data_IF_714604581591
#
_entry.id   IF_714604581591
#
_cell.length_a   1.000
_cell.length_b   1.000
_cell.length_c   1.000
_cell.angle_alpha   90.00
_cell.angle_beta   90.00
_cell.angle_gamma   90.00
#
_symmetry.space_group_name_H-M   'P 1'
#
loop_
_entity.id
_entity.type
_entity.pdbx_description
1 polymer ?
#
# COMPACT_ATOMS: atom_id res chain seq x y z
N UNK A 1 -7.74 -18.77 28.89
CA UNK A 1 -6.85 -18.65 30.01
C UNK A 1 -6.55 -17.19 29.80
N UNK A 2 -7.16 -16.26 30.36
CA UNK A 2 -6.66 -15.02 30.94
C UNK A 2 -5.62 -14.80 31.37
N UNK A 3 -4.33 -14.33 31.21
CA UNK A 3 -3.26 -13.83 31.92
C UNK A 3 -3.72 -12.21 32.34
N UNK A 4 -4.00 -11.73 33.56
CA UNK A 4 -4.06 -10.35 34.20
C UNK A 4 -2.70 -10.08 34.20
N UNK A 5 -2.57 -8.59 34.10
CA UNK A 5 -1.39 -8.61 34.47
C UNK A 5 -1.82 -7.01 34.84
N UNK A 6 -0.94 -6.98 36.39
CA UNK A 6 -1.30 -5.99 37.08
C UNK A 6 -0.39 -5.42 37.23
N UNK A 7 -0.38 -3.41 37.06
CA UNK A 7 0.18 -2.78 37.36
C UNK A 7 0.46 -2.29 38.53
N UNK A 8 1.67 -2.05 39.06
CA UNK A 8 1.85 -1.82 40.62
C UNK A 8 2.06 -0.23 40.63
N UNK A 9 1.17 0.31 41.14
CA UNK A 9 1.41 2.27 41.12
C UNK A 9 2.23 2.07 42.32
N UNK A 10 3.51 3.09 42.31
CA UNK A 10 4.76 3.27 42.85
C UNK A 10 4.41 4.84 43.74
N UNK A 11 3.71 4.47 44.78
CA UNK A 11 3.28 5.50 45.44
C UNK A 11 4.45 6.83 46.38
N UNK A 12 4.71 7.75 45.93
CA UNK A 12 5.95 8.41 47.00
C UNK A 12 5.09 9.47 47.77
N UNK A 13 5.02 8.99 48.67
CA UNK A 13 4.49 9.96 50.34
C UNK A 13 5.75 10.94 50.58
N UNK A 14 5.37 12.32 49.90
CA UNK A 14 5.59 13.89 50.89
C UNK A 14 6.18 13.68 52.48
N UNK A 15 7.29 13.18 53.04
CA UNK A 15 6.63 14.15 54.97
C UNK A 15 7.45 15.16 54.87
N UNK A 16 6.39 16.06 55.02
CA UNK A 16 6.71 17.66 55.59
C UNK A 16 7.63 17.66 57.12
N UNK A 17 8.66 18.16 57.14
CA UNK A 17 9.22 18.47 58.64
C UNK A 17 9.69 19.30 58.59
N UNK A 18 9.11 20.99 59.59
CA UNK A 18 9.57 22.22 60.26
C UNK A 18 10.46 21.38 61.20
N UNK A 19 11.84 22.12 61.53
CA UNK A 19 12.09 22.86 62.84
C UNK A 19 12.74 23.98 62.11
N UNK A 20 12.67 25.15 63.34
CA UNK A 20 12.92 26.46 63.46
C UNK A 20 14.14 26.34 64.47
N UNK A 21 15.19 27.43 64.14
CA UNK A 21 15.88 27.77 65.28
C UNK A 21 17.06 28.62 64.45
N UNK A 22 17.91 29.49 64.80
CA UNK A 22 19.01 30.62 65.48
C UNK A 22 20.08 30.50 64.47
N UNK A 23 20.19 31.26 63.79
CA UNK A 23 21.59 31.86 63.26
C UNK A 23 22.58 32.26 63.22
N UNK A 24 23.56 31.84 62.77
CA UNK A 24 25.11 32.81 62.70
C UNK A 24 25.67 32.85 61.47
N UNK A 25 25.63 34.03 60.98
CA UNK A 25 26.68 34.32 59.62
C UNK A 25 27.84 34.24 59.83
N UNK A 26 28.66 33.46 58.27
CA UNK A 26 29.77 33.66 57.63
C UNK A 26 29.79 33.16 56.36
N UNK A 27 30.57 34.30 56.10
CA UNK A 27 31.00 34.42 54.48
C UNK A 27 30.79 33.06 53.37
N UNK A 28 30.17 34.09 52.11
CA UNK A 28 30.13 33.04 51.04
C UNK A 28 31.52 32.65 50.35
N UNK A 29 31.34 31.61 49.84
CA UNK A 29 31.77 30.79 48.43
C UNK A 29 30.74 30.81 47.57
N UNK A 30 30.62 31.02 46.60
CA UNK A 30 29.70 30.45 45.31
C UNK A 30 30.61 29.12 45.14
N UNK A 31 29.86 27.86 45.07
CA UNK A 31 30.72 26.73 44.71
C UNK A 31 28.86 26.70 43.49
N UNK A 32 29.21 27.42 42.17
CA UNK A 32 28.86 27.05 41.16
C UNK A 32 28.79 25.42 41.01
N UNK A 33 27.86 24.61 41.02
CA UNK A 33 26.96 23.81 40.89
C UNK A 33 26.72 23.53 39.28
N UNK A 34 27.30 23.34 38.44
CA UNK A 34 27.24 22.87 37.46
C UNK A 34 26.24 21.45 37.15
N UNK A 35 25.15 21.94 36.79
CA UNK A 35 24.09 20.84 37.16
C UNK A 35 24.41 20.51 35.18
N UNK A 36 25.42 19.62 35.31
CA UNK A 36 25.47 18.69 33.65
C UNK A 36 24.46 18.28 33.44
N UNK A 37 23.37 18.89 32.41
CA UNK A 37 22.64 18.29 32.07
C UNK A 37 22.70 17.45 30.87
N UNK A 38 24.19 15.69 31.27
CA UNK A 38 23.31 15.01 30.14
C UNK A 38 22.24 15.13 29.06
N UNK A 39 22.43 15.97 28.44
CA UNK A 39 21.69 15.28 26.67
C UNK A 39 21.95 14.33 26.31
N UNK A 40 21.38 13.28 26.37
CA UNK A 40 21.78 12.34 25.65
C UNK A 40 21.63 13.17 23.98
N UNK A 41 22.87 12.75 23.42
CA UNK A 41 23.12 13.15 22.17
C UNK A 41 23.21 11.94 21.42
N UNK A 42 21.97 11.24 21.36
CA UNK A 42 22.22 9.87 20.73
C UNK A 42 22.70 10.50 19.36
N UNK A 43 23.85 9.16 19.35
CA UNK A 43 25.05 9.68 17.95
C UNK A 43 24.29 9.39 16.72
N UNK A 44 23.78 10.16 16.22
CA UNK A 44 22.89 10.00 14.83
C UNK A 44 23.95 9.85 13.60
N UNK A 45 25.43 9.43 13.83
CA UNK A 45 26.34 9.59 12.87
C UNK A 45 26.40 8.09 12.30
N UNK A 46 25.68 6.66 13.10
CA UNK A 46 26.06 5.48 12.69
C UNK A 46 24.87 5.20 11.52
N UNK A 47 25.40 4.38 10.53
CA UNK A 47 24.73 3.71 9.55
C UNK A 47 24.74 2.58 9.46
N UNK A 48 23.41 2.23 8.78
CA UNK A 48 23.10 0.88 8.37
C UNK A 48 23.11 0.60 6.86
N UNK A 49 23.41 -0.56 6.15
CA UNK A 49 23.21 -0.51 5.24
C UNK A 49 21.39 -2.07 4.76
N UNK A 50 20.88 -1.12 3.56
CA UNK A 50 20.03 -2.05 2.96
C UNK A 50 20.47 -2.83 1.71
N UNK A 51 19.96 -3.95 1.51
CA UNK A 51 19.90 -4.01 -0.48
C UNK A 51 19.13 -3.12 -0.93
N UNK A 52 18.82 -2.73 -1.63
CA UNK A 52 17.46 -2.45 -2.59
C UNK A 52 16.95 -3.63 -3.82
N UNK A 53 15.94 -3.22 -4.18
CA UNK A 53 15.46 -4.39 -5.09
C UNK A 53 16.39 -4.57 -6.58
N UNK A 54 16.87 -3.62 -6.75
CA UNK A 54 18.22 -3.67 -7.98
C UNK A 54 19.58 -4.21 -7.74
N UNK A 55 19.60 -4.59 -6.59
CA UNK A 55 20.98 -5.05 -5.62
C UNK A 55 21.61 -4.30 -5.28
N UNK A 56 21.59 -2.57 -5.11
CA UNK A 56 22.49 -2.03 -4.71
C UNK A 56 22.69 -1.68 -3.52
N UNK A 57 24.28 -1.74 -2.60
CA UNK A 57 23.73 -1.59 -1.01
C UNK A 57 23.49 -0.04 -1.39
N UNK A 58 22.82 0.28 -0.05
CA UNK A 58 22.38 1.78 0.39
C UNK A 58 22.42 2.32 2.00
N UNK A 59 23.83 2.93 1.95
CA UNK A 59 23.17 3.01 3.29
C UNK A 59 22.46 4.13 3.97
N UNK A 60 21.31 4.17 4.77
CA UNK A 60 20.54 4.90 5.85
C UNK A 60 21.22 4.97 7.06
N UNK A 61 20.61 5.97 8.08
CA UNK A 61 20.72 5.91 9.31
C UNK A 61 20.85 4.53 9.97
N UNK A 62 21.17 4.22 11.09
CA UNK A 62 21.27 3.41 11.92
C UNK A 62 19.46 3.50 12.42
N UNK A 63 19.17 4.23 12.98
CA UNK A 63 17.89 4.94 13.55
C UNK A 63 16.99 5.58 12.73
N UNK A 64 15.92 5.12 12.23
CA UNK A 64 15.53 5.43 10.84
C UNK A 64 14.26 6.17 11.96
N UNK A 65 13.70 7.47 11.68
CA UNK A 65 12.64 7.64 12.32
C UNK A 65 11.99 9.39 11.50
N UNK A 66 11.93 9.04 9.99
CA UNK A 66 11.78 10.10 9.01
C UNK A 66 11.54 9.10 7.64
N UNK A 67 10.94 9.00 7.10
CA UNK A 67 10.68 7.79 5.81
C UNK A 67 9.58 8.85 4.77
N UNK A 68 10.01 8.89 3.47
CA UNK A 68 8.73 9.57 2.69
C UNK A 68 8.43 8.29 1.73
N UNK A 69 7.62 7.37 1.33
CA UNK A 69 7.16 6.71 0.60
C UNK A 69 6.73 7.30 -0.94
N UNK A 70 7.24 6.51 -1.88
CA UNK A 70 7.39 7.33 -3.29
C UNK A 70 5.60 6.95 -3.31
N UNK A 71 4.93 6.42 -3.36
CA UNK A 71 3.69 6.00 -3.88
C UNK A 71 2.65 5.61 -2.47
N UNK A 72 1.30 5.86 -2.63
CA UNK A 72 0.69 5.80 -1.60
C UNK A 72 0.42 4.76 -0.89
N UNK A 73 0.31 2.94 -1.92
CA UNK A 73 0.14 2.02 -1.39
C UNK A 73 1.67 1.66 -0.55
N UNK A 74 2.54 2.03 -0.33
CA UNK A 74 3.64 2.12 0.47
C UNK A 74 4.00 2.80 1.71
N UNK A 75 2.75 4.00 1.69
CA UNK A 75 2.55 4.48 2.69
C UNK A 75 1.43 3.72 3.71
N UNK A 76 0.78 3.20 3.15
CA UNK A 76 0.02 2.19 3.97
C UNK A 76 0.46 0.87 4.50
N UNK A 77 1.60 0.21 3.66
CA UNK A 77 2.42 -0.22 4.04
C UNK A 77 3.33 -0.14 5.32
N UNK A 78 3.76 0.98 5.01
CA UNK A 78 4.50 1.66 6.20
C UNK A 78 3.78 1.78 7.61
N UNK A 79 2.61 2.62 7.19
CA UNK A 79 1.99 2.46 8.36
C UNK A 79 1.33 1.46 9.14
N UNK A 80 1.02 0.47 8.54
CA UNK A 80 0.84 -1.02 8.74
C UNK A 80 2.18 -1.73 9.42
N UNK A 81 2.80 -1.24 9.19
CA UNK A 81 4.54 -1.77 9.96
C UNK A 81 5.16 -2.00 11.00
N UNK A 82 4.79 -0.25 10.97
CA UNK A 82 5.39 0.91 11.96
C UNK A 82 4.32 0.91 13.25
N UNK A 83 3.07 0.77 12.75
CA UNK A 83 2.51 0.73 14.45
C UNK A 83 1.62 1.58 15.01
N UNK A 84 1.76 3.07 14.40
CA UNK A 84 1.64 4.29 14.56
C UNK A 84 2.78 5.08 15.13
N UNK A 85 4.12 5.01 14.70
CA UNK A 85 4.72 5.36 15.24
C UNK A 85 5.40 6.57 14.77
N UNK A 86 4.55 7.42 13.62
CA UNK A 86 4.57 8.31 12.83
C UNK A 86 5.47 8.49 12.13
N UNK A 87 6.39 7.39 11.02
CA UNK A 87 7.75 8.08 10.68
C UNK A 87 7.73 8.61 9.56
N UNK A 88 6.08 8.75 8.52
CA UNK A 88 5.54 9.19 7.26
C UNK A 88 5.85 10.47 7.20
N UNK A 89 6.74 11.46 6.53
CA UNK A 89 7.09 12.67 6.87
C UNK A 89 6.21 13.38 5.39
N UNK A 90 6.57 12.72 4.53
CA UNK A 90 6.04 12.70 2.94
C UNK A 90 5.06 12.01 2.62
N UNK A 91 4.14 12.02 1.71
CA UNK A 91 3.58 10.74 1.00
C UNK A 91 2.73 11.09 -0.40
N UNK A 92 2.38 10.90 -0.93
CA UNK A 92 1.79 10.54 -2.53
C UNK A 92 -0.04 11.25 -2.00
N UNK A 93 0.18 12.39 -1.72
CA UNK A 93 -1.02 12.73 -1.09
C UNK A 93 -2.04 12.64 -1.50
N UNK A 94 -2.22 12.07 -3.46
CA UNK A 94 -3.42 12.08 -3.82
C UNK A 94 -4.33 10.92 -3.32
N UNK A 95 -3.49 9.78 -2.59
CA UNK A 95 -4.15 8.55 -2.74
C UNK A 95 -4.47 7.99 -0.86
N UNK A 96 -4.27 8.92 -0.31
CA UNK A 96 -4.95 8.69 1.24
C UNK A 96 -6.22 9.22 1.11
N UNK A 97 -6.73 8.43 1.71
CA UNK A 97 -8.12 8.55 1.96
C UNK A 97 -8.81 8.98 2.98
N UNK A 98 -9.87 9.79 3.40
CA UNK A 98 -10.25 10.01 4.99
C UNK A 98 -10.30 8.75 6.21
N UNK A 99 -10.89 7.71 5.72
CA UNK A 99 -11.01 6.52 5.96
C UNK A 99 -9.43 6.04 6.28
N UNK A 100 -8.24 6.09 5.88
CA UNK A 100 -6.72 5.72 5.88
C UNK A 100 -6.63 6.59 7.41
N UNK A 101 -6.98 7.75 7.26
CA UNK A 101 -6.58 8.89 8.28
C UNK A 101 -7.22 8.48 9.56
N UNK A 102 -8.51 8.16 9.25
CA UNK A 102 -9.68 7.80 10.65
C UNK A 102 -8.31 6.77 10.98
N UNK A 103 -7.97 5.21 10.97
CA UNK A 103 -7.41 4.56 11.32
C UNK A 103 -5.74 4.70 11.64
N UNK A 104 -4.90 5.40 10.84
CA UNK A 104 -3.60 5.60 11.42
C UNK A 104 -3.56 7.17 11.69
N UNK A 105 -3.83 7.19 12.87
CA UNK A 105 -3.80 8.75 13.48
C UNK A 105 -2.96 9.39 13.48
N UNK A 106 -1.84 8.88 13.70
CA UNK A 106 -0.50 9.40 13.59
C UNK A 106 0.12 10.20 12.37
N UNK A 107 -0.21 8.80 11.60
CA UNK A 107 -0.20 10.05 9.85
C UNK A 107 -1.25 11.18 9.98
N UNK A 108 -2.36 11.18 10.27
CA UNK A 108 -3.34 12.04 10.22
C UNK A 108 -2.87 13.17 11.12
N UNK A 109 -2.44 13.00 12.22
CA UNK A 109 -1.75 14.79 13.03
C UNK A 109 -0.39 14.42 12.70
N UNK A 110 0.25 14.51 11.66
CA UNK A 110 2.10 14.36 11.44
C UNK A 110 1.20 15.65 10.18
N UNK A 111 2.35 16.42 9.69
CA UNK A 111 2.54 16.63 9.22
C UNK A 111 2.43 16.62 7.44
N UNK A 112 2.90 15.00 7.13
CA UNK A 112 2.92 14.50 5.64
C UNK A 112 2.11 14.88 4.44
N UNK A 113 0.98 15.31 4.65
CA UNK A 113 0.29 15.50 3.99
C UNK A 113 0.46 17.43 3.05
N UNK A 114 1.53 17.52 3.77
CA UNK A 114 2.04 18.97 3.35
C UNK A 114 3.09 18.81 2.50
N UNK A 115 3.88 17.56 2.59
CA UNK A 115 4.75 17.28 1.09
C UNK A 115 4.60 16.28 0.14
N UNK A 116 4.59 16.70 -0.74
CA UNK A 116 4.30 15.75 -1.97
C UNK A 116 5.93 14.62 -1.94
N UNK A 117 6.07 13.74 -1.68
CA UNK A 117 6.92 12.47 -2.07
C UNK A 117 7.55 12.89 -3.42
N UNK A 118 6.91 13.26 -4.58
CA UNK A 118 7.52 13.39 -5.82
C UNK A 118 8.14 14.95 -5.90
N UNK A 119 8.20 15.50 -4.93
CA UNK A 119 9.07 16.97 -5.14
C UNK A 119 9.79 16.58 -4.14
N UNK A 120 11.29 17.39 -4.89
CA UNK A 120 12.07 17.01 -4.33
C UNK A 120 12.46 18.17 -2.96
N UNK A 121 11.81 19.22 -2.90
CA UNK A 121 12.10 20.07 -2.32
C UNK A 121 10.89 20.11 -1.22
N UNK A 122 10.38 19.79 -0.99
CA UNK A 122 9.23 19.07 -0.18
C UNK A 122 9.88 17.95 0.57
N UNK A 123 10.51 16.89 -0.08
CA UNK A 123 11.34 15.98 0.61
C UNK A 123 12.48 16.85 1.99
N UNK A 124 13.18 17.53 0.95
CA UNK A 124 13.81 18.28 2.04
C UNK A 124 13.38 19.04 3.08
N UNK A 125 12.30 19.66 2.70
CA UNK A 125 11.77 20.46 3.65
C UNK A 125 10.60 19.73 4.70
N UNK A 126 10.54 18.71 4.70
CA UNK A 126 9.83 17.64 5.46
C UNK A 126 10.71 16.64 6.60
N UNK A 127 12.14 17.01 6.04
CA UNK A 127 13.25 16.29 6.85
C UNK A 127 13.26 14.73 7.08
N UNK A 128 12.86 14.41 5.63
CA UNK A 128 12.98 13.05 5.35
C UNK A 128 14.53 12.38 5.98
N UNK A 129 14.55 11.38 5.64
CA UNK A 129 16.05 10.79 6.19
C UNK A 129 16.05 9.61 4.82
N UNK A 130 15.08 8.62 4.65
CA UNK A 130 14.92 7.88 3.61
C UNK A 130 13.50 7.91 2.57
N UNK A 131 13.87 7.93 1.29
CA UNK A 131 13.07 7.59 -0.02
C UNK A 131 13.28 7.09 -0.07
N UNK A 132 11.81 5.95 -0.70
CA UNK A 132 11.87 4.52 -1.18
C UNK A 132 10.56 4.73 -2.19
N UNK A 133 10.62 3.55 -3.27
CA UNK A 133 9.83 3.51 -4.22
C UNK A 133 10.58 3.39 -5.67
N UNK A 134 10.01 3.57 -6.41
CA UNK A 134 9.96 2.73 -8.19
C UNK A 134 10.99 4.01 -8.29
N UNK A 135 12.57 4.06 -9.03
CA UNK A 135 13.03 4.35 -9.35
C UNK A 135 12.51 5.68 -10.49
N UNK A 136 11.91 4.85 -11.02
CA UNK A 136 11.18 5.98 -12.29
C UNK A 136 10.49 7.21 -12.16
N UNK A 137 10.01 7.37 -10.65
CA UNK A 137 9.92 8.29 -10.31
C UNK A 137 10.34 9.77 -10.45
N UNK A 138 11.73 9.39 -10.30
CA UNK A 138 12.97 10.54 -10.29
C UNK A 138 13.94 10.25 -11.44
N UNK A 139 13.64 11.64 -11.74
CA UNK A 139 15.59 11.86 -12.07
C UNK A 139 16.83 11.47 -11.89
N UNK A 140 17.44 11.26 -12.65
CA UNK A 140 18.83 11.23 -11.94
C UNK A 140 19.44 12.68 -11.27
N UNK A 141 18.69 13.49 -11.79
CA UNK A 141 19.05 15.36 -11.20
C UNK A 141 18.46 14.89 -9.86
N UNK A 142 17.65 14.67 -10.00
CA UNK A 142 16.52 14.48 -8.70
C UNK A 142 17.21 13.20 -7.61
N UNK A 143 17.57 12.20 -7.82
CA UNK A 143 18.04 11.44 -6.98
C UNK A 143 19.37 11.97 -6.68
N UNK A 144 20.16 12.80 -7.43
CA UNK A 144 21.82 12.99 -6.80
C UNK A 144 21.48 14.39 -6.16
N UNK A 145 20.33 15.25 -6.06
CA UNK A 145 19.80 16.25 -5.54
C UNK A 145 19.29 15.70 -3.82
N UNK A 146 18.58 14.26 -3.92
CA UNK A 146 18.96 14.40 -2.54
C UNK A 146 19.57 13.38 -2.01
N UNK A 147 20.00 12.80 -2.61
CA UNK A 147 21.75 12.64 -2.14
C UNK A 147 22.39 13.19 -1.66
N UNK A 148 22.60 15.12 -2.71
CA UNK A 148 23.52 16.02 -1.76
C UNK A 148 22.83 16.40 -0.77
N UNK A 149 21.40 16.64 -0.41
CA UNK A 149 20.57 16.65 0.72
C UNK A 149 20.94 15.82 2.24
N UNK A 150 21.91 14.50 1.73
CA UNK A 150 22.00 13.53 2.47
C UNK A 150 20.36 12.85 2.81
N UNK A 151 19.60 12.70 2.02
CA UNK A 151 18.50 12.06 2.37
C UNK A 151 18.44 10.54 0.94
N UNK A 152 18.71 9.56 1.62
CA UNK A 152 19.11 7.98 1.02
C UNK A 152 17.79 7.64 0.21
N UNK A 153 17.70 7.46 -0.75
CA UNK A 153 16.77 6.85 -1.89
C UNK A 153 16.80 5.19 -2.20
N UNK A 154 16.05 4.49 -1.56
CA UNK A 154 15.92 3.24 -1.95
C UNK A 154 14.96 2.44 -2.95
N UNK A 155 15.65 1.99 -3.93
CA UNK A 155 14.70 1.79 -5.34
C UNK A 155 14.04 0.08 -4.95
N UNK A 156 12.45 0.38 -5.10
CA UNK A 156 11.83 -0.44 -4.78
C UNK A 156 10.49 -0.98 -6.60
N UNK A 157 11.34 -1.25 -6.94
CA UNK A 157 10.95 -1.20 -8.84
C UNK A 157 10.12 -2.38 -9.54
N UNK A 158 10.41 -3.96 -8.71
CA UNK A 158 9.96 -4.45 -9.00
C UNK A 158 8.53 -5.07 -8.22
N UNK A 159 7.17 -4.85 -8.85
CA UNK A 159 5.94 -5.17 -8.35
C UNK A 159 4.72 -5.45 -9.09
N UNK A 160 5.28 -7.08 -10.36
CA UNK A 160 4.61 -7.15 -11.05
C UNK A 160 3.54 -8.71 -10.34
N UNK A 161 4.31 -8.99 -9.67
CA UNK A 161 3.49 -9.90 -8.86
C UNK A 161 3.64 -10.31 -7.21
N UNK A 162 3.27 -11.23 -6.59
CA UNK A 162 2.70 -11.61 -5.13
C UNK A 162 4.20 -11.19 -4.41
N UNK A 163 5.33 -12.41 -5.23
CA UNK A 163 6.67 -12.49 -4.64
C UNK A 163 7.33 -11.35 -4.68
N UNK A 164 7.02 -10.61 -5.31
CA UNK A 164 8.06 -9.23 -5.49
C UNK A 164 7.02 -8.18 -4.88
N UNK A 165 5.87 -8.05 -4.75
CA UNK A 165 5.50 -7.19 -3.36
C UNK A 165 5.88 -7.83 -1.85
N UNK A 166 5.97 -8.91 -1.75
CA UNK A 166 6.23 -9.49 -0.61
C UNK A 166 7.50 -9.09 -0.39
N UNK A 167 8.74 -9.25 -1.28
CA UNK A 167 9.91 -8.72 -0.76
C UNK A 167 10.29 -6.98 -0.79
N UNK A 168 9.21 -6.24 -1.26
CA UNK A 168 9.23 -4.99 -0.89
C UNK A 168 8.80 -4.55 0.23
N UNK A 169 7.68 -5.42 1.16
CA UNK A 169 7.13 -5.29 2.02
C UNK A 169 8.65 -5.47 3.56
N UNK A 170 9.40 -6.75 2.74
CA UNK A 170 10.44 -6.85 3.69
C UNK A 170 11.00 -5.95 3.84
N UNK A 171 11.27 -5.31 2.11
CA UNK A 171 12.74 -4.39 2.52
C UNK A 171 12.00 -2.93 2.85
N UNK A 172 10.64 -2.53 3.10
CA UNK A 172 10.25 -1.54 3.75
C UNK A 172 10.65 -1.65 5.25
N UNK A 173 10.45 -2.94 5.53
CA UNK A 173 10.44 -3.58 7.15
C UNK A 173 11.97 -3.10 7.46
N UNK A 174 12.89 -3.25 6.84
CA UNK A 174 14.27 -3.19 6.80
C UNK A 174 14.94 -2.32 6.90
N UNK A 175 14.16 -1.05 5.82
CA UNK A 175 14.64 0.42 6.22
C UNK A 175 13.81 1.03 7.53
N UNK A 176 12.89 0.62 7.92
CA UNK A 176 11.88 1.04 9.23
C UNK A 176 12.46 0.85 10.56
N UNK A 177 13.38 -0.37 10.78
CA UNK A 177 13.71 -0.75 11.92
C UNK A 177 13.85 -2.57 12.01
N UNK A 178 13.92 -3.02 13.20
CA UNK A 178 14.18 -4.31 13.59
C UNK A 178 13.01 -4.80 13.56
N UNK A 179 11.90 -3.96 14.58
CA UNK A 179 10.90 -4.72 15.23
C UNK A 179 9.64 -4.83 13.51
N UNK A 180 9.77 -3.42 12.64
CA UNK A 180 9.01 -3.81 11.52
C UNK A 180 9.44 -4.66 10.62
N UNK A 181 10.70 -4.96 10.96
CA UNK A 181 11.16 -6.39 9.78
C UNK A 181 10.90 -7.43 10.39
N UNK A 182 10.13 -7.50 11.33
CA UNK A 182 10.24 -8.69 11.92
C UNK A 182 8.64 -9.05 11.75
N UNK A 183 7.79 -8.00 12.09
CA UNK A 183 6.28 -7.36 11.70
C UNK A 183 6.18 -7.57 10.16
N UNK A 184 7.06 -7.01 9.24
CA UNK A 184 7.21 -7.44 7.53
C UNK A 184 7.32 -9.03 7.29
N UNK A 185 7.85 -9.70 8.03
CA UNK A 185 8.11 -11.15 7.82
C UNK A 185 6.98 -11.63 8.10
N UNK A 186 6.34 -11.55 9.25
CA UNK A 186 4.68 -12.32 9.44
C UNK A 186 3.80 -12.24 9.03
N UNK A 187 3.57 -10.72 8.43
CA UNK A 187 2.78 -10.29 7.09
C UNK A 187 3.19 -11.05 6.39
N UNK A 188 4.41 -11.32 5.64
CA UNK A 188 4.66 -11.91 4.36
C UNK A 188 4.10 -13.39 4.35
N UNK A 189 4.44 -13.55 5.73
CA UNK A 189 4.08 -15.45 5.91
C UNK A 189 2.59 -15.80 5.68
N UNK A 190 1.88 -14.27 6.49
CA UNK A 190 0.25 -14.60 6.00
C UNK A 190 0.25 -14.41 4.85
N UNK A 191 0.45 -13.71 4.09
CA UNK A 191 0.03 -13.21 2.36
C UNK A 191 0.60 -14.83 1.73
N UNK A 192 1.47 -15.29 2.14
CA UNK A 192 1.79 -16.72 1.62
C UNK A 192 0.81 -17.68 1.85
N UNK A 193 1.17 -17.60 3.32
CA UNK A 193 -0.09 -18.89 3.77
C UNK A 193 -1.78 -18.59 2.57
N UNK A 194 -2.16 -17.37 2.52
CA UNK A 194 -3.38 -17.29 1.95
C UNK A 194 -3.88 -17.35 0.38
N UNK A 195 -2.30 -17.54 -0.25
CA UNK A 195 -1.93 -17.81 -1.83
C UNK A 195 -1.78 -19.70 -1.64
N UNK A 196 -1.35 -19.92 -0.65
CA UNK A 196 -1.22 -21.52 -0.45
C UNK A 196 -2.38 -22.18 -0.49
N UNK A 197 -3.55 -21.53 0.58
CA UNK A 197 -4.64 -22.33 0.95
C UNK A 197 -5.80 -22.35 -1.15
N UNK A 198 -5.57 -21.02 -1.26
CA UNK A 198 -5.93 -20.44 -2.86
C UNK A 198 -5.53 -21.62 -3.71
N UNK A 199 -3.90 -22.18 -3.82
CA UNK A 199 -3.72 -23.05 -4.71
C UNK A 199 -3.91 -24.58 -4.83
N UNK A 200 -3.91 -24.55 -3.17
CA UNK A 200 -4.58 -26.11 -2.71
C UNK A 200 -5.97 -26.15 -3.02
N UNK A 201 -6.98 -25.13 -2.89
CA UNK A 201 -8.45 -25.53 -3.46
C UNK A 201 -8.28 -25.66 -4.94
N UNK A 202 -7.21 -25.37 -5.41
CA UNK A 202 -7.66 -25.41 -7.31
C UNK A 202 -7.06 -26.07 -8.21
N UNK A 203 -5.71 -26.69 -7.25
CA UNK A 203 -4.61 -27.79 -7.30
C UNK A 203 -4.73 -28.55 -8.66
N UNK A 204 -6.31 -29.09 -8.46
CA UNK A 204 -6.64 -30.36 -9.61
C UNK A 204 -8.02 -29.98 -10.45
N UNK A 205 -7.25 -28.49 -10.76
CA UNK A 205 -8.26 -27.94 -11.81
C UNK A 205 -7.85 -28.13 -13.69
N UNK A 206 -8.90 -29.04 -14.18
CA UNK A 206 -8.07 -29.49 -15.72
C UNK A 206 -7.61 -28.24 -16.13
N UNK A 207 -7.19 -27.92 -17.01
CA UNK A 207 -6.78 -26.34 -18.11
C UNK A 207 -8.33 -25.94 -18.52
N UNK A 208 -8.80 -26.91 -19.04
CA UNK A 208 -10.21 -26.59 -19.92
C UNK A 208 -11.45 -25.91 -18.88
N UNK A 209 -10.94 -26.31 -16.89
CA UNK A 209 -12.63 -25.86 -16.59
C UNK A 209 -11.99 -24.89 -15.85
N UNK A 210 -10.96 -23.90 -16.04
CA UNK A 210 -10.33 -22.91 -15.15
C UNK A 210 -11.01 -21.79 -16.12
N UNK A 211 -11.57 -20.90 -14.72
CA UNK A 211 -12.33 -19.94 -15.10
C UNK A 211 -11.72 -18.59 -15.91
N UNK A 212 -11.85 -17.76 -16.63
CA UNK A 212 -11.16 -17.27 -17.85
C UNK A 212 -11.51 -16.00 -17.25
N UNK A 213 -11.09 -14.93 -16.73
CA UNK A 213 -10.84 -13.73 -16.43
C UNK A 213 -10.09 -12.78 -16.96
N UNK A 214 -10.88 -11.42 -17.02
CA UNK A 214 -10.38 -10.16 -17.61
C UNK A 214 -10.35 -9.38 -16.73
N UNK A 215 -9.30 -8.42 -16.17
CA UNK A 215 -9.22 -7.00 -15.61
C UNK A 215 -9.51 -6.29 -16.36
N UNK A 216 -10.97 -5.15 -16.77
CA UNK A 216 -10.95 -4.36 -17.42
C UNK A 216 -11.63 -2.43 -16.74
N UNK A 217 -11.14 -2.08 -17.31
CA UNK A 217 -11.72 -0.28 -16.74
C UNK A 217 -12.34 0.13 -18.06
N UNK A 218 -13.14 1.15 -17.57
CA UNK A 218 -14.12 1.81 -18.64
C UNK A 218 -13.59 3.37 -18.43
N UNK A 219 -13.19 4.34 -19.38
CA UNK A 219 -13.10 5.58 -19.09
C UNK A 219 -13.69 6.57 -20.39
N UNK A 220 -14.70 6.74 -19.98
CA UNK A 220 -14.87 7.83 -21.41
C UNK A 220 -15.71 6.75 -22.28
N UNK A 221 -16.13 5.21 -22.49
CA UNK A 221 -16.03 4.74 -23.88
C UNK A 221 -14.73 4.09 -23.84
N UNK A 222 -13.62 4.54 -23.19
CA UNK A 222 -12.69 3.48 -23.72
C UNK A 222 -12.35 2.74 -22.43
N UNK A 223 -12.06 1.73 -23.21
CA UNK A 223 -11.42 0.25 -22.77
C UNK A 223 -10.04 0.18 -22.26
N UNK A 224 -9.67 -0.47 -21.08
CA UNK A 224 -8.17 -0.73 -20.99
C UNK A 224 -8.10 -1.93 -20.24
N UNK A 225 -7.26 -2.67 -20.24
CA UNK A 225 -7.00 -3.72 -19.25
C UNK A 225 -5.39 -4.19 -18.89
N UNK A 226 -4.73 -4.90 -18.41
CA UNK A 226 -3.82 -5.06 -17.91
C UNK A 226 -3.00 -6.55 -18.60
N UNK A 227 -2.01 -6.46 -18.74
CA UNK A 227 -1.08 -8.14 -18.90
C UNK A 227 -0.32 -8.64 -18.14
N UNK A 228 0.43 -9.41 -18.32
CA UNK A 228 1.17 -10.43 -17.57
C UNK A 228 2.32 -9.53 -16.54
N UNK A 229 2.29 -8.63 -16.70
CA UNK A 229 3.21 -7.77 -16.30
C UNK A 229 2.74 -6.73 -15.33
N UNK A 230 1.20 -7.00 -14.69
CA UNK A 230 0.46 -6.47 -13.83
C UNK A 230 0.73 -7.41 -12.55
N UNK A 231 0.13 -7.10 -11.32
CA UNK A 231 0.27 -7.79 -10.45
C UNK A 231 -1.23 -8.76 -10.70
N UNK A 232 -2.15 -8.08 -11.19
CA UNK A 232 -3.03 -8.63 -11.16
C UNK A 232 -3.36 -10.51 -11.86
N UNK A 233 -1.77 -10.46 -12.74
CA UNK A 233 -1.70 -11.84 -13.92
C UNK A 233 -1.84 -12.98 -12.38
N UNK A 234 -0.41 -12.43 -11.71
CA UNK A 234 0.37 -13.38 -10.46
C UNK A 234 -1.43 -13.72 -9.45
N UNK A 235 -1.76 -12.79 -9.06
CA UNK A 235 -3.67 -12.74 -8.27
C UNK A 235 -4.10 -13.70 -9.02
N UNK A 236 -4.92 -13.45 -10.22
CA UNK A 236 -5.72 -14.58 -11.00
C UNK A 236 -5.23 -15.71 -10.99
N UNK A 237 -3.43 -16.06 -11.26
CA UNK A 237 -2.84 -17.43 -11.48
C UNK A 237 -3.16 -18.06 -10.02
N UNK A 238 -2.99 -17.87 -9.27
CA UNK A 238 -2.75 -17.82 -7.62
C UNK A 238 -4.12 -18.37 -6.82
N UNK A 239 -5.09 -17.74 -7.83
CA UNK A 239 -6.72 -18.08 -7.57
C UNK A 239 -7.06 -19.21 -8.16
N UNK A 240 -6.35 -19.63 -9.19
CA UNK A 240 -6.77 -20.88 -9.99
C UNK A 240 -7.18 -20.67 -11.44
N UNK A 241 -7.13 -19.00 -12.04
CA UNK A 241 -7.77 -18.38 -12.75
C UNK A 241 -7.21 -18.29 -13.98
N UNK A 242 -7.51 -18.06 -15.08
CA UNK A 242 -7.03 -17.62 -16.36
C UNK A 242 -6.97 -16.40 -16.89
N UNK A 243 -5.76 -15.23 -16.63
CA UNK A 243 -5.99 -13.87 -17.17
C UNK A 243 -6.19 -13.86 -18.66
N UNK A 244 -7.34 -13.73 -19.50
CA UNK A 244 -7.08 -13.71 -20.77
C UNK A 244 -6.36 -12.62 -21.45
N UNK A 245 -6.23 -11.48 -21.06
CA UNK A 245 -5.61 -10.26 -21.55
C UNK A 245 -3.54 -10.90 -21.24
N UNK A 246 -3.14 -12.02 -20.66
CA UNK A 246 -2.03 -12.04 -20.02
C UNK A 246 -0.84 -11.99 -20.57
N UNK A 247 -1.19 -12.02 -22.29
CA UNK A 247 -0.15 -12.19 -23.32
C UNK A 247 -0.33 -10.98 -25.02
N UNK A 248 -1.40 -9.75 -24.20
CA UNK A 248 -1.88 -8.86 -25.15
C UNK A 248 -0.62 -7.62 -25.17
N UNK A 249 -0.37 -7.35 -25.67
CA UNK A 249 0.64 -6.55 -26.20
C UNK A 249 0.03 -5.20 -27.01
N UNK A 250 -0.02 -3.93 -27.11
CA UNK A 250 -0.11 -2.96 -27.86
C UNK A 250 0.82 -3.07 -28.68
N UNK A 251 0.09 -3.06 -29.98
CA UNK A 251 1.21 -2.87 -31.26
C UNK A 251 1.29 -1.18 -31.24
N UNK A 252 2.71 -0.88 -31.29
CA UNK A 252 3.27 0.38 -31.44
C UNK A 252 3.00 0.89 -32.74
N UNK A 253 1.98 0.50 -33.07
CA UNK A 253 1.88 1.20 -34.59
C UNK A 253 0.38 1.50 -35.18
N UNK A 254 -0.45 1.43 -34.04
CA UNK A 254 -1.84 1.96 -33.97
C UNK A 254 -2.20 3.33 -35.05
N UNK A 255 -2.41 2.88 -36.06
CA UNK A 255 -2.86 4.02 -37.55
C UNK A 255 -4.18 4.52 -36.76
N UNK A 256 -3.84 5.84 -36.15
CA UNK A 256 -4.90 6.31 -35.10
C UNK A 256 -5.88 6.87 -36.68
N UNK A 257 -7.01 6.19 -36.94
CA UNK A 257 -8.14 6.56 -37.61
C UNK A 257 -8.13 8.52 -37.43
N UNK A 258 -7.73 9.05 -38.41
CA UNK A 258 -8.37 10.43 -38.18
C UNK A 258 -9.21 10.77 -38.03
N UNK A 259 -9.40 12.08 -37.21
CA UNK A 259 -10.15 12.66 -36.37
C UNK A 259 -9.65 13.59 -35.47
N UNK A 260 -9.30 14.58 -35.29
CA UNK A 260 -9.53 15.41 -34.09
C UNK A 260 -8.15 15.94 -33.98
N UNK A 261 -7.74 17.34 -34.49
CA UNK A 261 -7.31 18.65 -34.12
C UNK A 261 -6.09 18.75 -32.69
N UNK A 262 -5.37 18.65 -32.61
CA UNK A 262 -4.22 18.94 -31.57
C UNK A 262 -4.68 20.93 -31.29
N UNK A 263 -5.76 21.30 -30.61
CA UNK A 263 -5.52 22.24 -29.89
C UNK A 263 -5.10 22.26 -28.56
N UNK A 264 -3.81 23.05 -28.85
CA UNK A 264 -3.42 23.43 -27.31
C UNK A 264 -4.00 23.99 -26.60
N UNK A 265 -4.99 23.87 -25.59
CA UNK A 265 -5.88 24.46 -24.83
C UNK A 265 -5.28 24.44 -23.48
N UNK A 266 -4.90 25.11 -23.04
CA UNK A 266 -4.43 25.66 -21.73
C UNK A 266 -6.08 26.10 -20.85
N UNK A 267 -5.79 25.12 -19.61
CA UNK A 267 -6.79 25.84 -18.50
C UNK A 267 -7.27 24.46 -18.05
N UNK A 268 -7.79 24.17 -16.65
CA UNK A 268 -8.75 23.87 -15.83
C UNK A 268 -8.97 22.27 -15.35
N UNK A 269 -8.16 22.64 -14.37
CA UNK A 269 -8.53 21.53 -13.14
C UNK A 269 -10.05 20.62 -13.03
N UNK A 270 -10.08 20.04 -13.29
CA UNK A 270 -10.75 18.56 -12.62
C UNK A 270 -10.65 16.88 -13.77
N UNK A 271 -9.55 16.56 -13.34
CA UNK A 271 -9.49 15.14 -13.85
C UNK A 271 -8.58 14.84 -12.11
N UNK A 272 -9.12 14.83 -10.85
CA UNK A 272 -8.82 14.25 -9.84
C UNK A 272 -9.40 12.71 -10.22
N UNK A 273 -9.08 11.59 -10.44
CA UNK A 273 -9.18 10.11 -10.25
C UNK A 273 -8.69 9.25 -11.16
N UNK A 274 -7.44 8.64 -10.53
CA UNK A 274 -6.83 7.62 -11.41
C UNK A 274 -5.73 7.84 -11.43
N UNK A 275 -4.48 8.03 -10.91
CA UNK A 275 -3.21 7.13 -10.91
C UNK A 275 -2.51 6.94 -9.72
N UNK A 276 -2.99 5.87 -9.53
CA UNK A 276 -2.05 4.58 -8.86
C UNK A 276 -1.13 4.59 -10.01
N UNK A 277 0.16 4.78 -9.49
CA UNK A 277 1.67 4.48 -10.05
C UNK A 277 1.56 3.39 -11.21
N UNK A 278 0.87 2.58 -11.77
CA UNK A 278 0.34 1.55 -12.80
C UNK A 278 1.05 2.27 -14.09
N UNK A 279 1.62 1.70 -14.75
CA UNK A 279 1.45 1.86 -15.87
C UNK A 279 -0.11 2.16 -16.84
N UNK A 280 -0.18 3.47 -17.42
CA UNK A 280 -1.46 3.32 -18.03
C UNK A 280 -2.23 2.18 -18.84
N UNK A 281 -3.39 1.48 -18.26
CA UNK A 281 -3.66 0.42 -18.65
C UNK A 281 -3.71 0.39 -19.83
N UNK A 282 -3.31 -1.20 -20.79
CA UNK A 282 -3.47 -1.29 -22.54
C UNK A 282 -4.38 -1.55 -23.14
N UNK A 283 -4.70 -0.03 -23.73
CA UNK A 283 -6.12 0.20 -24.67
C UNK A 283 -6.44 -1.25 -25.18
N UNK A 284 -7.70 -1.18 -24.91
CA UNK A 284 -8.77 -2.98 -25.81
C UNK A 284 -9.62 -1.91 -26.59
N UNK A 285 -9.76 -3.15 -27.67
CA UNK A 285 -11.05 -2.65 -28.35
C UNK A 285 -12.03 -4.18 -27.63
N UNK A 286 -13.65 -3.73 -27.97
CA UNK A 286 -14.50 -4.69 -27.81
C UNK A 286 -14.69 -6.10 -28.40
N UNK A 287 -13.94 -5.77 -29.86
CA UNK A 287 -13.80 -7.14 -30.53
C UNK A 287 -12.66 -7.74 -29.94
N UNK A 288 -11.28 -7.30 -29.90
CA UNK A 288 -10.48 -8.53 -28.71
C UNK A 288 -11.40 -8.93 -27.59
N UNK A 289 -12.06 -8.19 -26.90
CA UNK A 289 -12.72 -8.30 -25.42
C UNK A 289 -13.50 -9.72 -25.80
N UNK A 290 -14.28 -9.50 -27.03
CA UNK A 290 -15.55 -10.40 -27.45
C UNK A 290 -14.45 -11.86 -28.04
N UNK A 291 -13.69 -11.77 -28.37
CA UNK A 291 -12.86 -12.32 -28.88
C UNK A 291 -12.28 -13.39 -27.40
N UNK A 292 -12.03 -12.58 -26.42
CA UNK A 292 -11.38 -13.62 -25.17
C UNK A 292 -12.40 -14.70 -24.18
N UNK A 293 -13.92 -13.87 -24.47
CA UNK A 293 -14.72 -13.93 -24.05
C UNK A 293 -14.94 -14.07 -22.30
N UNK A 294 -13.91 -13.83 -22.09
CA UNK A 294 -13.95 -13.61 -20.34
C UNK A 294 -15.31 -14.64 -19.78
N UNK A 295 -15.24 -15.42 -18.65
CA UNK A 295 -16.01 -15.18 -17.61
C UNK A 295 -16.26 -14.73 -16.56
N UNK A 296 -15.67 -14.04 -15.67
CA UNK A 296 -15.41 -13.09 -15.48
C UNK A 296 -14.81 -11.87 -15.84
N UNK A 297 -15.59 -10.55 -15.07
CA UNK A 297 -14.82 -9.39 -15.07
C UNK A 297 -14.69 -9.11 -14.11
N UNK A 298 -13.46 -8.42 -13.64
CA UNK A 298 -12.94 -7.64 -12.59
C UNK A 298 -12.72 -6.07 -12.43
N UNK A 299 -13.27 -4.85 -12.04
CA UNK A 299 -13.03 -3.81 -12.64
C UNK A 299 -12.63 -2.90 -10.79
N UNK A 300 -12.34 -1.90 -11.16
CA UNK A 300 -11.45 -1.24 -10.11
C UNK A 300 -12.61 -0.19 -9.24
N UNK A 301 -13.96 -0.01 -10.15
CA UNK A 301 -14.55 0.81 -9.69
C UNK A 301 -16.57 0.27 -9.94
N UNK A 302 -17.01 1.07 -8.84
CA UNK A 302 -18.69 0.61 -9.13
C UNK A 302 -19.20 1.25 -10.38
N UNK A 303 -18.78 1.98 -10.68
CA UNK A 303 -19.30 2.98 -11.99
C UNK A 303 -18.82 2.10 -13.39
N UNK A 304 -17.84 1.89 -13.30
CA UNK A 304 -17.35 0.87 -14.75
C UNK A 304 -17.79 -0.59 -14.69
N UNK A 305 -18.47 -1.23 -13.25
CA UNK A 305 -19.47 -2.22 -13.35
C UNK A 305 -20.43 -1.66 -14.14
N UNK A 306 -21.40 -1.07 -13.82
CA UNK A 306 -23.00 -0.29 -14.96
C UNK A 306 -22.62 0.29 -16.04
N UNK A 307 -21.21 0.51 -16.24
CA UNK A 307 -20.58 1.04 -17.52
C UNK A 307 -20.99 -0.82 -18.58
N UNK A 308 -19.65 -1.36 -17.79
CA UNK A 308 -19.45 -2.67 -18.80
C UNK A 308 -20.95 -3.40 -19.01
N UNK A 309 -21.79 -3.25 -17.99
CA UNK A 309 -23.17 -4.41 -17.94
C UNK A 309 -24.36 -3.68 -18.66
N UNK A 310 -24.04 -2.36 -18.73
CA UNK A 310 -24.93 -1.72 -19.98
C UNK A 310 -24.52 -1.96 -20.89
N UNK A 311 -23.54 -2.20 -21.76
CA UNK A 311 -22.86 -1.70 -23.10
C UNK A 311 -23.04 -2.57 -23.82
N UNK A 312 -23.91 -2.05 -25.26
CA UNK A 312 -24.09 -3.02 -26.22
C UNK A 312 -23.12 -3.88 -26.83
N UNK A 313 -22.11 -2.89 -26.72
CA UNK A 313 -20.79 -3.94 -27.47
C UNK A 313 -20.00 -5.10 -26.27
N UNK A 314 -20.21 -4.91 -25.66
CA UNK A 314 -19.94 -6.65 -24.54
C UNK A 314 -20.92 -6.93 -24.07
N UNK A 315 -21.96 -7.07 -24.92
CA UNK A 315 -23.96 -7.56 -24.46
C UNK A 315 -23.67 -9.04 -24.69
N UNK A 316 -23.08 -9.73 -25.68
CA UNK A 316 -22.42 -11.31 -25.92
C UNK A 316 -21.28 -11.84 -25.22
N UNK A 317 -20.59 -11.26 -24.45
CA UNK A 317 -18.91 -11.39 -23.71
C UNK A 317 -20.16 -12.18 -22.58
N UNK A 318 -19.69 -13.25 -22.42
CA UNK A 318 -19.39 -14.35 -21.07
C UNK A 318 -20.25 -13.26 -19.54
N UNK A 319 -19.23 -13.30 -19.60
CA UNK A 319 -19.30 -12.62 -18.16
C UNK A 319 -20.32 -11.55 -17.52
N UNK A 320 -20.75 -10.83 -18.72
CA UNK A 320 -22.08 -9.70 -19.17
C UNK A 320 -23.22 -10.21 -19.20
N UNK A 321 -23.46 -11.55 -20.14
CA UNK A 321 -24.50 -12.37 -20.15
C UNK A 321 -24.93 -13.06 -18.68
N UNK A 322 -24.00 -13.42 -18.04
CA UNK A 322 -24.34 -13.90 -16.74
C UNK A 322 -24.14 -13.24 -15.64
N UNK A 323 -23.85 -12.08 -15.52
CA UNK A 323 -23.75 -10.75 -14.47
C UNK A 323 -22.70 -11.34 -13.60
N UNK A 324 -21.78 -11.52 -14.29
CA UNK A 324 -20.22 -11.74 -13.63
C UNK A 324 -19.36 -11.23 -14.00
N UNK A 325 -19.93 -9.90 -13.18
CA UNK A 325 -18.89 -8.20 -13.51
C UNK A 325 -18.82 -7.68 -11.94
N UNK A 326 -17.51 -7.74 -11.50
CA UNK A 326 -17.65 -7.37 -10.15
C UNK A 326 -16.65 -6.46 -10.33
N UNK A 327 -16.83 -5.34 -8.92
CA UNK A 327 -15.98 -4.23 -8.30
C UNK A 327 -14.87 -5.17 -7.40
N UNK A 328 -13.40 -4.38 -7.43
CA UNK A 328 -12.72 -4.77 -6.56
C UNK A 328 -13.01 -4.25 -5.02
N UNK A 329 -12.62 -5.05 -4.21
CA UNK A 329 -12.77 -4.57 -3.02
C UNK A 329 -11.89 -3.69 -2.33
N UNK A 330 -12.23 -2.30 -1.55
CA UNK A 330 -11.77 -1.44 -1.28
C UNK A 330 -11.82 -1.54 0.35
N UNK A 331 -10.80 -1.23 0.96
CA UNK A 331 -10.71 -0.84 2.35
C UNK A 331 -10.36 0.28 2.59
N UNK A 332 -8.77 0.75 2.98
CA UNK A 332 -7.87 1.67 3.85
C UNK A 332 -7.29 1.96 2.02
N UNK A 333 -6.92 0.74 1.09
CA UNK A 333 -6.54 0.95 0.07
C UNK A 333 -7.41 0.05 -0.91
N UNK A 334 -6.70 0.52 -2.21
CA UNK A 334 -7.56 -0.42 -3.28
C UNK A 334 -6.58 -2.00 -3.46
N UNK A 335 -7.74 -3.24 -3.39
CA UNK A 335 -7.28 -4.39 -3.84
C UNK A 335 -7.11 -4.71 -5.16
N UNK A 336 -5.98 -5.49 -5.33
CA UNK A 336 -5.87 -5.70 -6.73
C UNK A 336 -4.96 -4.76 -7.54
N UNK A 337 -4.25 -4.22 -6.65
CA UNK A 337 -2.85 -2.74 -6.37
C UNK A 337 -1.55 -3.41 -6.21
N UNK A 338 -1.01 -2.52 -5.67
CA UNK A 338 0.58 -2.61 -4.83
C UNK A 338 0.12 -2.32 -3.02
N UNK A 339 -0.92 -2.78 -2.20
CA UNK A 339 -1.18 -2.39 -0.87
C UNK A 339 -1.12 -4.40 -0.40
N UNK A 340 -0.79 -3.74 1.11
CA UNK A 340 -1.14 -4.88 1.96
C UNK A 340 -2.19 -5.36 1.87
N UNK A 341 -3.23 -4.90 1.48
CA UNK A 341 -4.67 -5.21 1.42
C UNK A 341 -4.77 -6.66 0.30
N UNK A 342 -3.52 -6.49 -0.65
CA UNK A 342 -3.55 -7.93 -1.51
C UNK A 342 -3.17 -8.83 -0.65
N UNK A 343 -2.90 -8.92 -0.02
CA UNK A 343 -3.17 -10.71 1.01
C UNK A 343 -4.69 -11.11 0.69
N UNK A 344 -5.84 -10.47 0.96
CA UNK A 344 -7.19 -10.85 0.72
C UNK A 344 -7.41 -10.76 -0.48
N UNK A 345 -7.08 -10.06 -1.66
CA UNK A 345 -7.36 -10.25 -2.62
C UNK A 345 -7.33 -11.70 -3.28
N UNK A 346 -6.55 -12.71 -3.35
CA UNK A 346 -6.35 -14.06 -3.84
C UNK A 346 -7.53 -14.79 -3.35
N UNK A 347 -7.93 -14.66 -1.94
CA UNK A 347 -8.81 -15.45 -1.45
C UNK A 347 -10.63 -15.26 -1.89
N UNK A 348 -10.26 -13.62 -1.56
CA UNK A 348 -11.97 -13.47 -2.67
C UNK A 348 -12.22 -13.52 -4.29
N UNK A 349 -10.85 -13.16 -4.61
CA UNK A 349 -10.59 -13.58 -5.98
C UNK A 349 -11.57 -14.93 -6.43
N UNK A 350 -10.62 -16.20 -5.37
CA UNK A 350 -11.14 -17.33 -5.81
C UNK A 350 -12.01 -17.77 -5.19
N UNK A 351 -12.93 -17.40 -4.22
CA UNK A 351 -14.48 -17.13 -4.33
C UNK A 351 -15.46 -16.86 -5.17
N UNK A 352 -14.65 -15.88 -6.14
CA UNK A 352 -15.66 -15.17 -7.09
C UNK A 352 -15.66 -16.51 -8.17
N UNK A 353 -14.38 -16.80 -8.55
CA UNK A 353 -13.97 -18.01 -9.83
C UNK A 353 -14.75 -18.96 -9.36
N UNK A 354 -14.20 -19.15 -8.09
CA UNK A 354 -15.01 -21.28 -7.66
C UNK A 354 -15.53 -21.10 -6.18
N UNK A 355 -16.97 -20.74 -6.39
CA UNK A 355 -17.48 -20.64 -5.36
C UNK A 355 -17.74 -21.61 -4.29
N UNK A 356 -17.85 -22.81 -5.37
CA UNK A 356 -18.09 -24.41 -4.42
C UNK A 356 -16.67 -24.91 -3.71
N UNK A 357 -15.49 -24.08 -4.30
CA UNK A 357 -14.42 -24.64 -3.91
C UNK A 357 -14.10 -23.68 -2.70
N UNK A 358 -14.43 -23.09 -2.08
CA UNK A 358 -14.60 -21.95 -1.09
C UNK A 358 -15.70 -21.66 -0.67
N UNK A 359 -16.90 -22.36 -0.46
CA UNK A 359 -17.53 -21.93 0.38
C UNK A 359 -17.92 -22.32 1.63
N UNK A 360 -16.06 -22.73 2.31
CA UNK A 360 -16.03 -22.88 3.74
C UNK A 360 -15.57 -21.05 3.98
N UNK A 361 -15.19 -20.07 2.74
CA UNK A 361 -14.37 -19.18 3.37
C UNK A 361 -15.35 -17.83 3.31
N UNK A 362 -15.26 -17.05 4.95
CA UNK A 362 -15.76 -16.38 5.30
C UNK A 362 -15.14 -14.82 5.23
N UNK A 363 -15.02 -14.30 3.93
CA UNK A 363 -14.32 -12.96 3.64
C UNK A 363 -14.88 -11.99 4.42
N UNK A 364 -16.03 -12.25 5.16
CA UNK A 364 -16.17 -10.83 6.34
C UNK A 364 -15.39 -10.81 7.09
N UNK A 365 -15.28 -12.47 7.67
CA UNK A 365 -14.48 -12.69 9.12
C UNK A 365 -12.83 -12.53 8.45
N UNK A 366 -12.34 -12.83 7.56
CA UNK A 366 -11.05 -12.41 7.01
C UNK A 366 -10.87 -11.05 6.81
N UNK A 367 -11.42 -9.90 6.42
CA UNK A 367 -11.54 -9.17 6.55
C UNK A 367 -11.02 -8.11 7.82
N UNK A 368 -12.33 -8.57 8.78
CA UNK A 368 -12.40 -8.13 9.98
C UNK A 368 -10.67 -8.53 11.08
N UNK A 369 -10.59 -10.08 10.77
CA UNK A 369 -9.30 -10.23 11.27
C UNK A 369 -7.92 -9.40 10.96
N UNK A 370 -8.15 -8.99 9.15
CA UNK A 370 -7.14 -8.66 8.68
C UNK A 370 -7.27 -7.11 9.49
N UNK A 371 -7.90 -6.00 9.72
CA UNK A 371 -8.29 -4.94 10.20
C UNK A 371 -7.34 -5.45 11.98
N UNK A 372 -7.88 -5.82 12.40
CA UNK A 372 -8.00 -6.00 13.94
C UNK A 372 -6.04 -6.29 13.89
N UNK A 373 -5.72 -7.46 13.64
CA UNK A 373 -3.81 -8.53 13.43
C UNK A 373 -2.98 -6.87 12.70
N UNK A 374 -3.39 -6.21 11.82
CA UNK A 374 -2.74 -5.23 10.83
C UNK A 374 -2.31 -3.98 11.15
N UNK A 375 -4.06 -3.47 11.46
CA UNK A 375 -4.77 -2.33 11.86
C UNK A 375 -4.95 -1.61 12.97
N UNK A 376 -4.76 -2.51 13.79
CA UNK A 376 -5.14 -2.47 15.66
C UNK A 376 -6.70 -2.06 15.57
N UNK A 377 -7.47 -2.52 14.57
CA UNK A 377 -8.52 -1.49 14.73
C UNK A 377 -9.76 -2.61 14.53
N UNK A 378 -11.10 -2.80 14.99
CA UNK A 378 -11.97 -3.49 15.07
C UNK A 378 -13.17 -3.03 14.16
N UNK A 379 -13.63 -3.95 13.18
CA UNK A 379 -14.66 -3.24 12.38
C UNK A 379 -15.75 -4.27 12.32
N UNK A 380 -17.09 -3.76 12.46
CA UNK A 380 -18.07 -4.57 12.83
C UNK A 380 -18.46 -5.31 11.16
N UNK A 381 -19.28 -5.45 11.34
CA UNK A 381 -19.83 -6.58 10.30
C UNK A 381 -20.33 -5.76 8.83
N UNK A 382 -21.00 -4.53 9.28
CA UNK A 382 -21.47 -3.58 8.35
C UNK A 382 -20.22 -2.36 7.51
N UNK A 383 -18.42 -2.41 8.63
CA UNK A 383 -17.76 -2.27 8.27
C UNK A 383 -16.76 -3.15 7.03
N UNK A 384 -17.08 -4.36 7.50
CA UNK A 384 -16.38 -5.59 6.61
C UNK A 384 -17.47 -5.95 5.15
N UNK A 385 -18.51 -5.41 5.16
CA UNK A 385 -19.39 -5.14 3.97
C UNK A 385 -19.17 -3.97 3.15
N UNK A 386 -18.76 -3.05 3.86
CA UNK A 386 -18.78 -2.05 2.90
C UNK A 386 -17.06 -2.17 2.02
N UNK A 387 -15.95 -2.84 3.35
CA UNK A 387 -14.75 -3.12 2.22
C UNK A 387 -15.19 -3.99 1.43
N UNK A 388 -15.73 -4.92 1.13
CA UNK A 388 -16.32 -6.11 0.14
C UNK A 388 -16.62 -5.46 -0.74
N UNK A 389 -17.77 -4.29 -0.73
CA UNK A 389 -18.94 -3.82 -1.47
C UNK A 389 -17.74 -2.58 -2.72
N UNK A 390 -16.41 -2.67 -2.11
CA UNK A 390 -15.64 -1.13 -2.55
C UNK A 390 -16.39 -0.07 -2.54
N UNK A 391 -17.07 0.34 -0.97
CA UNK A 391 -17.44 1.40 -0.83
C UNK A 391 -16.37 2.46 0.05
#
# INVERSE_FOLDING_TARGET
MKKKIVAAMLSVSMMTGMIAGYGTAVSAQEEETTVQTEAADEDNSSTRTVTDSEGNEVEIPENVTAVAPGIGAFAQVTEMLENGEGKVVAAATQQITDDFKEVFKDYAESNAENYDSSSVEDLIASGAQVVYGPKSMYTEEQLQQLKQAGIAFVSISNLSDSQSMMDSFKLIGQILGKEEEERAEKFCDYYQASIDDCQSRTKDLDEDSKVKVLRLSVNGGTYSTVNKTDIFNSIAEEAGGINVSADYETTENGDSGKGGNQQQGNGGQNARGQQGGGKAGLTVDAEQILEWNPDVIITLTNDSVDEITNDPALADVNAVKNGKVYNTPQGLYLWGVRSGENAMMTPWLGQVLYPDLFEDVDMKQIVKEFYADWYDTELDDAGAEAVLAGK
#
